data_IF_935544001219
#
_entry.id   IF_935544001219
#
_cell.length_a   1.000
_cell.length_b   1.000
_cell.length_c   1.000
_cell.angle_alpha   90.00
_cell.angle_beta   90.00
_cell.angle_gamma   90.00
#
_symmetry.space_group_name_H-M   'P 1'
#
loop_
_entity.id
_entity.type
_entity.pdbx_description
1 polymer ?
#
# COMPACT_ATOMS: atom_id res chain seq x y z
N UNK A 1 -40.73 26.97 -0.97
CA UNK A 1 -40.36 25.58 -1.36
C UNK A 1 -38.96 25.12 -1.75
N UNK A 2 -38.53 26.26 -2.32
CA UNK A 2 -37.02 26.38 -2.93
C UNK A 2 -35.97 26.29 -2.08
N UNK A 3 -35.76 27.01 -1.14
CA UNK A 3 -35.20 26.77 -0.03
C UNK A 3 -35.06 25.52 0.58
N UNK A 4 -35.94 24.87 1.05
CA UNK A 4 -35.46 23.68 1.77
C UNK A 4 -35.14 22.11 1.09
N UNK A 5 -35.62 22.50 -0.25
CA UNK A 5 -34.67 21.36 -1.37
C UNK A 5 -33.18 21.93 -1.54
N UNK A 6 -32.65 22.90 -1.54
CA UNK A 6 -31.34 23.26 -1.31
C UNK A 6 -30.38 23.42 -0.37
N UNK A 7 -31.04 22.88 0.92
CA UNK A 7 -30.68 22.91 2.43
C UNK A 7 -30.36 21.24 2.12
N UNK A 8 -31.10 20.62 1.86
CA UNK A 8 -31.43 19.20 1.66
C UNK A 8 -29.94 18.44 1.16
N UNK A 9 -29.71 19.48 0.05
CA UNK A 9 -28.83 18.99 -1.02
C UNK A 9 -27.27 19.32 -0.74
N UNK A 10 -27.42 20.19 0.28
CA UNK A 10 -26.28 21.30 0.57
C UNK A 10 -25.86 20.24 1.99
N UNK A 11 -27.03 19.87 2.98
CA UNK A 11 -26.51 18.73 3.85
C UNK A 11 -26.46 17.47 3.44
N UNK A 12 -26.60 16.76 2.40
CA UNK A 12 -26.53 15.52 2.04
C UNK A 12 -25.18 15.86 1.06
N UNK A 13 -24.67 16.54 0.40
CA UNK A 13 -23.17 16.89 0.09
C UNK A 13 -22.29 17.01 1.27
N UNK A 14 -22.44 17.79 2.50
CA UNK A 14 -21.80 17.84 3.36
C UNK A 14 -21.43 15.95 3.98
N UNK A 15 -22.31 15.32 4.24
CA UNK A 15 -22.22 13.92 4.96
C UNK A 15 -21.50 13.34 4.01
N UNK A 16 -21.93 13.43 2.92
CA UNK A 16 -21.08 13.01 1.59
C UNK A 16 -19.31 13.31 1.81
N UNK A 17 -19.15 14.15 1.71
CA UNK A 17 -17.51 14.66 2.34
C UNK A 17 -17.18 14.29 3.05
N UNK A 18 -17.96 14.09 4.13
CA UNK A 18 -17.35 13.49 6.03
C UNK A 18 -17.15 12.12 5.91
N UNK A 19 -18.19 10.90 5.10
CA UNK A 19 -17.93 9.84 4.39
C UNK A 19 -16.70 9.46 3.77
N UNK A 20 -16.36 10.61 2.72
CA UNK A 20 -15.14 10.49 1.90
C UNK A 20 -13.81 10.69 2.79
N UNK A 21 -14.43 11.91 3.74
CA UNK A 21 -12.87 12.23 4.29
C UNK A 21 -12.26 11.13 5.51
N UNK A 22 -13.97 10.65 5.87
CA UNK A 22 -13.67 9.05 6.74
C UNK A 22 -12.92 8.16 5.93
N UNK A 23 -13.17 7.67 4.73
CA UNK A 23 -12.65 6.39 4.08
C UNK A 23 -10.78 6.75 3.59
N UNK A 24 -10.92 7.99 3.14
CA UNK A 24 -9.32 8.71 3.04
C UNK A 24 -8.60 8.88 3.57
N UNK A 25 -9.39 8.98 5.05
CA UNK A 25 -8.22 8.97 6.42
C UNK A 25 -7.95 7.85 6.96
N UNK A 26 -8.86 6.51 6.76
CA UNK A 26 -8.74 5.49 7.53
C UNK A 26 -7.64 4.63 6.20
N UNK A 27 -7.37 5.40 5.20
CA UNK A 27 -6.23 4.03 4.05
C UNK A 27 -5.19 4.33 5.16
N UNK A 28 -4.62 2.90 4.25
CA UNK A 28 -3.38 2.88 5.12
C UNK A 28 -2.62 3.96 4.75
N UNK A 29 -1.33 4.10 6.23
CA UNK A 29 -0.55 4.80 6.33
C UNK A 29 0.80 4.44 5.31
N UNK A 30 1.19 5.37 4.16
CA UNK A 30 2.68 4.92 3.66
C UNK A 30 3.20 6.37 3.55
N UNK A 31 3.52 7.47 3.67
CA UNK A 31 3.62 8.73 4.18
C UNK A 31 4.94 8.66 4.22
N UNK A 32 5.56 7.97 5.82
CA UNK A 32 6.53 7.96 6.53
C UNK A 32 7.44 6.93 5.56
N UNK A 33 7.09 6.47 4.90
CA UNK A 33 7.45 4.62 4.30
C UNK A 33 9.07 5.33 3.94
N UNK A 34 10.12 4.55 4.39
CA UNK A 34 11.33 4.27 4.10
C UNK A 34 11.76 3.51 3.20
N UNK A 35 12.34 3.87 2.06
CA UNK A 35 12.80 2.48 1.55
C UNK A 35 14.26 2.59 1.62
N UNK A 36 14.74 1.41 1.91
CA UNK A 36 15.72 0.61 2.28
C UNK A 36 16.70 0.00 0.76
N UNK A 37 17.68 0.42 0.91
CA UNK A 37 18.76 -0.49 -0.42
C UNK A 37 19.93 -0.73 -0.16
N UNK A 38 19.98 -1.63 0.92
CA UNK A 38 21.49 -2.16 1.82
C UNK A 38 22.18 -2.92 1.53
N UNK A 39 22.10 -3.42 0.13
CA UNK A 39 23.17 -4.49 -0.19
C UNK A 39 22.71 -4.68 -1.91
N UNK A 40 23.66 -5.18 -2.48
CA UNK A 40 23.62 -4.79 -4.16
C UNK A 40 22.20 -5.89 -4.93
N UNK A 41 21.89 -4.95 -6.09
CA UNK A 41 20.48 -5.37 -6.59
C UNK A 41 21.14 -5.58 -8.26
N UNK A 42 20.49 -6.63 -9.05
CA UNK A 42 20.36 -6.47 -10.23
C UNK A 42 19.62 -5.71 -10.66
N UNK A 43 18.45 -5.54 -10.26
CA UNK A 43 17.25 -4.49 -10.26
C UNK A 43 17.88 -3.11 -10.38
N UNK A 44 17.59 -1.56 -10.89
CA UNK A 44 17.99 -0.74 -11.02
C UNK A 44 17.45 -0.51 -9.69
N UNK A 45 17.69 1.35 -9.38
CA UNK A 45 16.78 2.00 -8.09
C UNK A 45 15.60 2.13 -8.60
N UNK A 46 16.09 2.51 -10.06
CA UNK A 46 14.32 3.02 -10.53
C UNK A 46 12.78 1.88 -10.25
N UNK A 47 13.74 0.52 -10.80
CA UNK A 47 12.98 -0.60 -10.54
C UNK A 47 12.48 -0.96 -9.64
N UNK A 48 13.52 -1.27 -8.03
CA UNK A 48 13.25 -0.78 -6.80
C UNK A 48 12.12 0.67 -6.58
N UNK A 49 12.29 1.73 -6.70
CA UNK A 49 11.72 2.43 -6.50
C UNK A 49 10.02 2.67 -7.42
N UNK A 50 9.77 2.41 -8.58
CA UNK A 50 8.55 1.45 -8.82
C UNK A 50 7.82 0.34 -8.28
N UNK A 51 8.54 -0.55 -8.37
CA UNK A 51 7.78 -1.39 -7.53
C UNK A 51 7.71 -0.90 -5.91
N UNK A 52 8.39 0.00 -4.94
CA UNK A 52 8.08 0.04 -3.99
C UNK A 52 6.70 1.39 -3.62
N UNK A 53 6.56 2.18 -4.87
CA UNK A 53 5.42 2.80 -5.19
C UNK A 53 4.27 1.73 -5.43
N UNK A 54 4.54 0.66 -5.79
CA UNK A 54 3.54 0.02 -6.44
C UNK A 54 3.02 -1.00 -4.89
N UNK A 55 3.90 -1.05 -3.84
CA UNK A 55 3.50 -1.50 -2.62
C UNK A 55 3.20 -0.59 -1.78
N UNK A 56 3.63 0.70 -1.87
CA UNK A 56 2.86 1.42 -0.85
C UNK A 56 1.45 1.96 -1.56
N UNK A 57 0.90 2.58 -2.79
CA UNK A 57 -0.63 2.21 -3.51
C UNK A 57 -1.43 1.23 -2.98
N UNK A 58 -0.89 -0.57 -3.43
CA UNK A 58 -1.61 -1.73 -2.82
C UNK A 58 -1.79 -1.45 -1.40
N UNK A 59 -0.68 -0.89 -0.24
CA UNK A 59 -0.99 -0.98 1.41
C UNK A 59 -1.91 -0.12 1.53
N UNK A 60 -2.70 0.99 1.12
CA UNK A 60 -4.07 1.96 1.71
C UNK A 60 -4.61 1.42 1.30
N UNK A 61 -5.01 -0.29 0.96
CA UNK A 61 -6.15 -0.77 0.81
C UNK A 61 -6.37 -1.23 2.53
N UNK A 62 -4.81 -1.39 3.11
CA UNK A 62 -4.81 -1.70 4.78
C UNK A 62 -5.44 -1.01 5.71
N UNK A 63 -6.74 -0.50 5.79
CA UNK A 63 -7.49 0.18 6.47
C UNK A 63 -6.71 0.81 8.04
N UNK A 64 -6.64 1.98 8.35
CA UNK A 64 -6.07 2.35 9.41
C UNK A 64 -4.47 1.86 9.92
N UNK A 65 -3.94 0.89 9.39
CA UNK A 65 -2.52 0.68 9.15
C UNK A 65 -1.50 1.48 8.72
N UNK A 66 0.01 1.09 9.15
CA UNK A 66 0.65 2.02 8.93
C UNK A 66 2.26 1.42 8.28
N UNK A 67 2.60 1.52 7.32
CA UNK A 67 3.63 1.20 6.37
C UNK A 67 5.08 2.02 7.40
N UNK A 68 5.76 1.72 7.80
CA UNK A 68 6.94 2.02 8.05
C UNK A 68 8.41 2.10 7.18
N UNK A 69 8.37 0.96 6.69
CA UNK A 69 9.53 0.81 6.17
C UNK A 69 9.71 -0.43 5.15
N UNK A 70 9.92 -0.71 4.10
CA UNK A 70 10.29 -0.95 2.73
C UNK A 70 12.28 -1.94 2.70
N UNK A 71 12.37 -2.41 2.84
CA UNK A 71 13.66 -3.01 2.52
C UNK A 71 14.02 -4.31 1.73
N UNK A 72 14.81 -3.67 0.38
CA UNK A 72 14.89 -4.12 -0.49
C UNK A 72 15.30 -5.83 -0.10
N UNK A 73 15.17 -7.18 -0.72
CA UNK A 73 15.50 -8.25 0.05
C UNK A 73 16.05 -8.79 -1.15
N UNK A 74 15.12 -9.10 -2.38
CA UNK A 74 16.13 -9.80 -3.67
C UNK A 74 15.48 -9.45 -4.56
N UNK A 75 15.89 -9.85 -5.79
CA UNK A 75 15.15 -9.11 -7.25
C UNK A 75 15.61 -10.50 -8.08
N UNK A 76 14.32 -10.71 -8.72
CA UNK A 76 14.02 -12.47 -9.51
C UNK A 76 13.75 -11.90 -11.48
N UNK A 77 13.55 -12.79 -11.98
CA UNK A 77 12.69 -12.89 -13.09
C UNK A 77 11.95 -13.83 -13.46
N UNK A 78 10.71 -14.08 -13.06
CA UNK A 78 9.81 -15.13 -13.71
C UNK A 78 10.08 -15.95 -14.60
N UNK A 79 9.51 -16.62 -15.35
CA UNK A 79 9.97 -17.83 -16.31
C UNK A 79 9.05 -17.15 -17.21
N UNK A 80 8.12 -15.82 -17.23
CA UNK A 80 7.67 -15.02 -18.15
C UNK A 80 8.55 -14.39 -18.93
N UNK A 81 9.89 -14.06 -17.89
CA UNK A 81 10.56 -12.83 -18.64
C UNK A 81 10.32 -11.61 -17.11
N UNK A 82 9.55 -11.57 -16.59
CA UNK A 82 9.02 -10.48 -15.83
C UNK A 82 10.14 -10.44 -14.39
N UNK A 83 10.36 -9.09 -14.49
CA UNK A 83 11.06 -8.87 -13.45
C UNK A 83 10.42 -9.01 -12.19
N UNK A 84 11.04 -9.21 -10.91
CA UNK A 84 10.28 -9.48 -9.87
C UNK A 84 11.19 -8.49 -8.20
N UNK A 85 10.90 -8.08 -7.51
CA UNK A 85 10.65 -7.55 -6.49
C UNK A 85 10.66 -8.14 -5.12
N UNK A 86 11.41 -8.33 -4.87
CA UNK A 86 11.10 -9.18 -2.87
C UNK A 86 11.23 -7.90 -1.79
N UNK A 87 10.60 -7.55 -0.60
CA UNK A 87 10.63 -6.26 0.51
C UNK A 87 10.05 -7.19 1.02
N UNK A 88 11.23 -6.89 2.48
CA UNK A 88 10.52 -7.18 3.72
C UNK A 88 10.10 -5.58 4.20
N UNK A 89 9.08 -5.32 4.99
CA UNK A 89 8.57 -4.25 5.34
C UNK A 89 8.50 -4.67 7.18
N UNK A 90 8.05 -3.44 7.87
CA UNK A 90 8.22 -3.23 8.68
C UNK A 90 6.55 -2.13 8.72
N UNK A 91 5.42 -3.08 9.38
CA UNK A 91 4.30 -2.37 9.63
C UNK A 91 3.71 -2.39 10.77
N UNK A 92 2.79 -1.17 11.15
CA UNK A 92 2.52 -1.13 12.34
C UNK A 92 0.48 -1.32 11.78
N UNK A 93 -0.13 -2.64 12.66
CA UNK A 93 -1.25 -2.73 12.37
C UNK A 93 -2.08 -1.60 12.81
N UNK A 94 -3.70 -1.58 12.54
CA UNK A 94 -4.27 -0.69 13.12
C UNK A 94 -5.35 -1.50 14.33
N UNK A 95 -6.44 -0.89 14.29
CA UNK A 95 -7.26 -1.73 15.12
C UNK A 95 -8.12 -2.79 14.31
N UNK A 96 -8.58 -2.62 12.88
CA UNK A 96 -9.58 -3.60 12.33
C UNK A 96 -8.01 -4.15 11.66
N UNK A 97 -7.96 -5.76 11.97
CA UNK A 97 -7.50 -6.85 11.27
C UNK A 97 -8.66 -7.90 10.69
N UNK A 98 -8.28 -8.89 9.96
CA UNK A 98 -9.03 -9.87 9.24
C UNK A 98 -8.68 -11.26 10.39
N UNK A 99 -7.94 -11.34 11.13
CA UNK A 99 -7.09 -11.97 12.45
C UNK A 99 -6.38 -12.59 11.73
N UNK A 100 -5.53 -12.35 10.72
CA UNK A 100 -4.67 -12.70 10.15
C UNK A 100 -3.60 -12.41 10.73
N UNK A 101 -3.56 -11.00 11.49
CA UNK A 101 -2.52 -9.92 12.64
C UNK A 101 -3.17 -9.76 13.44
N UNK A 102 -2.27 -9.93 14.41
CA UNK A 102 -2.86 -9.05 15.85
C UNK A 102 -2.86 -7.71 15.70
N UNK A 103 -3.96 -6.83 16.37
CA UNK A 103 -4.26 -5.41 16.01
C UNK A 103 -3.08 -4.79 16.80
N UNK A 104 -3.36 -3.43 16.44
CA UNK A 104 -1.64 -2.65 17.30
C UNK A 104 -0.43 -3.42 17.76
N UNK A 105 -0.08 -3.80 16.40
CA UNK A 105 0.97 -4.87 16.86
C UNK A 105 2.02 -4.07 16.05
N UNK A 106 3.31 -4.40 16.14
CA UNK A 106 4.10 -4.16 15.02
C UNK A 106 4.83 -5.41 14.30
N UNK A 107 4.61 -5.60 13.41
CA UNK A 107 5.04 -6.87 12.95
C UNK A 107 5.74 -6.84 11.26
N UNK A 108 6.37 -8.02 11.29
CA UNK A 108 7.14 -8.34 9.87
C UNK A 108 6.39 -8.40 8.87
N UNK A 109 6.59 -8.18 7.78
CA UNK A 109 5.67 -9.05 6.45
C UNK A 109 6.10 -8.52 5.38
N UNK A 110 6.60 -9.49 4.43
CA UNK A 110 7.01 -9.44 3.16
C UNK A 110 6.42 -9.39 1.90
N UNK A 111 6.41 -8.05 1.03
CA UNK A 111 6.19 -7.95 -0.52
C UNK A 111 6.32 -8.45 -1.88
N UNK A 112 5.77 -9.26 -2.24
CA UNK A 112 6.13 -9.75 -4.12
C UNK A 112 5.78 -9.20 -4.72
N UNK A 113 6.54 -8.22 -5.39
CA UNK A 113 6.13 -7.21 -6.53
C UNK A 113 6.71 -7.83 -8.09
N UNK A 114 5.70 -7.47 -8.90
CA UNK A 114 6.45 -7.92 -10.14
C UNK A 114 5.71 -6.95 -11.36
N UNK A 115 6.63 -7.14 -12.46
CA UNK A 115 6.24 -5.78 -13.65
C UNK A 115 5.22 -6.87 -14.15
N UNK A 116 4.40 -5.98 -14.34
CA UNK A 116 2.80 -5.85 -15.04
C UNK A 116 3.04 -6.78 -16.86
N UNK A 117 2.17 -7.35 -17.37
CA UNK A 117 2.61 -7.39 -18.77
C UNK A 117 2.82 -5.89 -19.51
N UNK A 118 3.71 -6.01 -20.72
CA UNK A 118 3.63 -4.80 -21.73
C UNK A 118 5.13 -4.05 -20.72
N UNK A 119 5.30 -3.93 -19.87
CA UNK A 119 6.03 -3.15 -18.64
C UNK A 119 5.30 -1.50 -18.17
N UNK A 120 3.85 -1.70 -18.14
CA UNK A 120 3.41 -0.72 -17.80
C UNK A 120 3.35 -0.32 -16.44
N UNK A 121 4.16 -0.90 -15.66
CA UNK A 121 3.95 -0.68 -14.47
C UNK A 121 4.39 -2.12 -13.72
N UNK A 122 3.78 -1.52 -12.15
CA UNK A 122 4.27 -3.13 -11.02
C UNK A 122 3.34 -3.16 -10.03
N UNK A 123 2.71 -4.17 -9.87
CA UNK A 123 2.01 -4.75 -8.70
C UNK A 123 2.34 -5.57 -7.79
N UNK A 124 1.57 -5.29 -6.98
CA UNK A 124 2.08 -6.55 -5.50
C UNK A 124 1.35 -7.83 -5.91
N UNK A 125 1.66 -9.09 -6.16
CA UNK A 125 1.60 -10.29 -6.78
C UNK A 125 1.18 -11.14 -5.22
N UNK A 126 1.57 -10.38 -4.19
CA UNK A 126 1.36 -11.30 -3.08
C UNK A 126 1.94 -11.22 -1.85
N UNK A 127 1.40 -10.51 -0.87
CA UNK A 127 2.36 -10.45 0.72
C UNK A 127 1.76 -11.17 1.81
N UNK A 128 2.59 -11.58 3.26
CA UNK A 128 2.54 -12.45 4.14
C UNK A 128 3.00 -12.25 5.11
N UNK A 129 2.96 -12.90 6.22
CA UNK A 129 4.47 -13.32 7.14
C UNK A 129 5.55 -13.91 6.47
N UNK A 130 6.72 -13.81 6.70
CA UNK A 130 7.93 -14.16 6.05
C UNK A 130 9.29 -14.30 7.49
#
# INVERSE_FOLDING_TARGET
>A
MKSRALFHAACGAAILCLIAAVFFGLRGNTTKTKVVIDKPSPCTQEQIEAAAHAVKRDFQRHFGWELLELTYEDCGVLENGKSTVLFKSVIRTGFLTDGSVPPRSMVYWRFWVAQRPEGSGWYVVSCGYG
#
